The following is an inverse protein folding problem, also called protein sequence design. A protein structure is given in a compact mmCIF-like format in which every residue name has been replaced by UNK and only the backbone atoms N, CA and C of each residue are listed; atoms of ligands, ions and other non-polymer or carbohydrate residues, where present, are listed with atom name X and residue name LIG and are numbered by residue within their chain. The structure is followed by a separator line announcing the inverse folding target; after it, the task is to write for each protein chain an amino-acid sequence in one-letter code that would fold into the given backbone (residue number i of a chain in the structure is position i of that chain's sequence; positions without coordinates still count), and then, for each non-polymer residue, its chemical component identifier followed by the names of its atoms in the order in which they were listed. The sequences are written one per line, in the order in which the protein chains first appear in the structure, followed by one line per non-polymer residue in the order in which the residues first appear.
data_IF_670077124792
#
_entry.id   IF_670077124792
#
_cell.length_a   1.000
_cell.length_b   1.000
_cell.length_c   1.000
_cell.angle_alpha   90.00
_cell.angle_beta   90.00
_cell.angle_gamma   90.00
#
_symmetry.space_group_name_H-M   'P 1'
#
loop_
_entity.id
_entity.type
_entity.pdbx_description
1 polymer ?
#
# COMPACT_ATOMS: atom_id res chain seq x y z
N UNK A 1 -4.06 24.98 -8.77
CA UNK A 1 -3.23 25.15 -9.99
C UNK A 1 -2.68 23.61 -9.59
N UNK A 2 -3.21 22.84 -10.46
CA UNK A 2 -2.83 21.22 -9.91
C UNK A 2 -1.34 21.13 -10.22
N UNK A 3 -0.50 20.02 -9.29
CA UNK A 3 0.63 19.97 -9.63
C UNK A 3 0.49 18.90 -9.30
N UNK A 4 0.76 18.06 -10.57
CA UNK A 4 0.55 16.52 -10.53
C UNK A 4 1.74 15.94 -9.59
N UNK A 5 1.23 14.58 -8.86
CA UNK A 5 2.06 13.97 -7.60
C UNK A 5 3.60 13.55 -8.31
N UNK A 6 4.43 13.50 -7.72
CA UNK A 6 5.78 12.56 -8.54
C UNK A 6 5.74 11.38 -8.85
N UNK A 7 5.42 11.24 -10.23
CA UNK A 7 5.79 9.97 -10.24
C UNK A 7 7.29 9.37 -9.75
N UNK A 8 6.60 8.00 -9.03
CA UNK A 8 8.10 7.54 -8.59
C UNK A 8 9.42 6.67 -9.34
N UNK A 9 10.34 7.70 -9.92
CA UNK A 9 11.18 7.04 -11.01
C UNK A 9 13.03 7.17 -9.68
N UNK A 10 13.03 5.60 -9.96
CA UNK A 10 14.63 5.02 -9.26
C UNK A 10 15.60 5.94 -9.58
N UNK A 11 16.23 6.44 -8.69
CA UNK A 11 17.67 6.79 -8.31
C UNK A 11 18.32 6.07 -7.75
N UNK A 12 20.10 6.08 -7.96
CA UNK A 12 21.15 5.37 -7.01
C UNK A 12 21.84 5.70 -6.00
N UNK A 13 21.71 4.34 -5.68
CA UNK A 13 22.91 4.13 -4.04
C UNK A 13 22.74 5.03 -2.88
N UNK A 14 22.33 5.21 -1.91
CA UNK A 14 22.53 4.61 -0.90
C UNK A 14 21.74 3.60 -0.15
N UNK A 15 21.63 2.43 0.79
CA UNK A 15 21.02 1.36 1.30
C UNK A 15 19.41 2.28 0.81
N UNK A 16 18.94 1.51 0.40
CA UNK A 16 17.62 2.32 -0.18
C UNK A 16 16.52 2.26 1.01
N UNK A 17 15.98 2.83 1.74
CA UNK A 17 14.65 2.52 2.80
C UNK A 17 13.97 1.57 2.00
N UNK A 18 12.93 0.48 3.23
CA UNK A 18 11.99 -0.17 2.26
C UNK A 18 11.09 0.72 1.38
N UNK A 19 10.39 0.00 0.40
CA UNK A 19 9.01 0.30 0.13
C UNK A 19 7.64 -0.07 0.98
N UNK A 20 6.83 1.17 0.96
CA UNK A 20 5.18 -0.08 1.53
C UNK A 20 4.59 1.21 0.54
N UNK A 21 3.82 -0.33 -0.54
CA UNK A 21 2.81 -0.15 -1.65
C UNK A 21 1.87 -0.18 -0.44
N UNK A 22 0.99 0.49 -0.59
CA UNK A 22 -0.20 0.71 0.11
C UNK A 22 -1.44 0.94 -0.79
N UNK A 23 -2.29 0.32 -0.66
CA UNK A 23 -4.02 0.12 -1.21
C UNK A 23 -4.71 0.96 -0.31
N UNK A 24 -6.31 1.33 -0.79
CA UNK A 24 -7.08 1.89 -0.48
C UNK A 24 -8.28 0.97 0.30
N UNK A 25 -9.31 0.48 -0.64
CA UNK A 25 -10.18 -0.18 -0.34
C UNK A 25 -9.87 -1.23 0.42
N UNK A 26 -10.73 -2.02 1.05
CA UNK A 26 -10.15 -3.03 2.07
C UNK A 26 -9.39 -3.47 2.95
N UNK A 27 -8.38 -2.26 2.54
CA UNK A 27 -7.00 -1.98 3.53
C UNK A 27 -7.29 -0.73 4.63
N UNK A 28 -7.34 0.23 3.63
CA UNK A 28 -6.96 1.59 4.78
C UNK A 28 -8.51 1.98 5.26
N UNK A 29 -9.35 2.24 3.94
CA UNK A 29 -11.11 1.71 3.90
C UNK A 29 -11.62 0.72 3.77
N UNK A 30 -11.75 0.31 5.41
CA UNK A 30 -12.58 -1.64 5.32
C UNK A 30 -14.06 -0.95 4.64
N UNK A 31 -14.51 -2.48 4.26
CA UNK A 31 -15.77 -2.88 3.87
C UNK A 31 -16.47 -3.76 4.58
N UNK A 32 -17.59 -3.99 4.34
CA UNK A 32 -18.30 -5.62 4.59
C UNK A 32 -18.42 -5.93 5.94
N UNK A 33 -17.91 -4.93 6.81
CA UNK A 33 -18.18 -5.48 8.29
C UNK A 33 -19.36 -4.65 9.15
N UNK A 34 -19.87 -5.28 10.24
CA UNK A 34 -21.06 -5.07 10.79
C UNK A 34 -21.38 -3.48 11.75
N UNK A 35 -19.84 -2.75 11.25
CA UNK A 35 -19.32 -1.93 12.20
C UNK A 35 -20.30 -0.56 11.91
N UNK A 36 -20.13 0.33 12.97
CA UNK A 36 -21.07 1.52 12.75
C UNK A 36 -21.94 2.12 11.36
N UNK A 37 -23.05 2.74 11.91
CA UNK A 37 -23.84 3.24 10.51
C UNK A 37 -23.26 4.44 10.31
N UNK A 38 -23.33 4.55 8.65
CA UNK A 38 -22.98 6.06 8.29
C UNK A 38 -23.11 7.11 8.97
N UNK A 39 -21.85 7.71 9.42
CA UNK A 39 -22.43 9.00 9.80
C UNK A 39 -23.06 10.01 8.71
N UNK A 40 -24.49 10.47 9.30
CA UNK A 40 -25.58 11.09 8.57
C UNK A 40 -25.04 12.51 7.54
N UNK A 41 -23.33 12.97 7.82
CA UNK A 41 -23.20 14.48 6.94
C UNK A 41 -22.25 13.87 6.31
N UNK A 42 -21.59 12.88 5.85
CA UNK A 42 -20.39 12.33 5.45
C UNK A 42 -20.73 12.37 3.64
N UNK A 43 -20.40 12.80 2.85
CA UNK A 43 -20.22 13.03 1.18
C UNK A 43 -19.88 11.40 0.97
N UNK A 44 -18.76 10.56 1.63
CA UNK A 44 -18.65 9.03 1.78
C UNK A 44 -19.03 8.35 2.77
N UNK A 45 -20.48 7.70 3.69
CA UNK A 45 -20.33 7.26 4.74
C UNK A 45 -19.40 6.42 4.92
N UNK A 46 -18.74 5.48 4.20
CA UNK A 46 -17.61 4.74 4.99
C UNK A 46 -16.11 4.99 4.95
N UNK A 47 -16.05 6.32 4.89
CA UNK A 47 -14.46 7.42 5.21
C UNK A 47 -14.91 7.51 6.69
N UNK A 48 -15.92 7.08 7.30
CA UNK A 48 -16.02 7.72 9.22
C UNK A 48 -15.24 6.25 9.60
N UNK A 49 -15.28 4.83 8.96
CA UNK A 49 -14.61 3.54 9.68
C UNK A 49 -13.09 3.72 9.53
N UNK A 50 -12.52 4.68 8.43
CA UNK A 50 -11.13 4.79 8.35
C UNK A 50 -10.66 5.13 10.30
N UNK A 51 -9.77 4.11 10.62
CA UNK A 51 -8.87 4.57 11.71
C UNK A 51 -7.69 5.48 11.36
N UNK A 52 -7.81 6.69 12.19
CA UNK A 52 -7.24 7.90 12.07
C UNK A 52 -5.87 7.61 12.53
N UNK A 53 -5.26 6.51 13.92
CA UNK A 53 -4.66 6.40 14.49
C UNK A 53 -3.38 5.38 13.50
N UNK A 54 -4.16 5.38 12.22
CA UNK A 54 -2.86 4.56 11.30
C UNK A 54 -1.72 5.64 10.62
N UNK A 55 -1.87 6.61 10.75
CA UNK A 55 -1.63 7.67 10.01
C UNK A 55 0.07 7.88 10.51
N UNK A 56 0.00 8.34 12.22
CA UNK A 56 1.43 8.40 12.64
C UNK A 56 1.86 6.78 12.80
N UNK A 57 1.31 6.21 12.74
CA UNK A 57 1.85 4.81 13.34
C UNK A 57 2.86 4.47 11.32
N UNK A 58 1.87 4.87 10.34
CA UNK A 58 2.59 4.58 9.19
C UNK A 58 3.82 5.23 9.02
N UNK A 59 3.64 6.60 9.11
CA UNK A 59 4.61 7.49 9.28
C UNK A 59 5.86 7.26 10.29
N UNK A 60 5.80 6.52 11.41
CA UNK A 60 6.64 5.95 12.60
C UNK A 60 7.73 4.33 11.47
N UNK A 61 7.15 3.78 10.75
CA UNK A 61 7.65 2.70 10.24
C UNK A 61 9.29 2.76 9.51
N UNK A 62 9.77 3.77 9.30
CA UNK A 62 10.68 4.72 8.44
C UNK A 62 11.02 3.67 7.30
N UNK A 63 10.10 3.48 6.49
CA UNK A 63 10.26 3.24 5.18
C UNK A 63 9.71 3.97 4.32
N UNK A 64 9.50 4.05 2.68
CA UNK A 64 8.87 5.07 2.08
C UNK A 64 7.67 4.74 1.72
N UNK A 65 6.56 5.52 1.91
CA UNK A 65 5.25 4.91 1.83
C UNK A 65 4.99 5.65 0.07
N UNK A 66 4.16 4.59 -0.78
CA UNK A 66 3.59 4.86 -1.41
C UNK A 66 2.36 4.46 -2.53
N UNK A 67 1.06 4.99 -2.69
CA UNK A 67 -0.23 5.08 -3.21
C UNK A 67 0.06 4.01 -4.08
N UNK A 68 -0.83 2.63 -3.75
CA UNK A 68 -0.52 1.60 -4.37
C UNK A 68 -2.53 1.00 -4.45
N UNK A 69 -2.73 2.23 -5.64
CA UNK A 69 -4.31 2.26 -5.38
C UNK A 69 -4.92 2.59 -6.92
N UNK A 70 -6.13 2.06 -7.04
CA UNK A 70 -6.71 3.02 -8.01
C UNK A 70 -7.46 4.20 -8.20
N UNK A 71 -7.58 4.24 -7.07
CA UNK A 71 -7.88 6.14 -6.05
C UNK A 71 -6.63 6.76 -6.90
N UNK A 72 -5.16 6.48 -7.55
CA UNK A 72 -4.21 7.33 -8.07
C UNK A 72 -4.21 8.68 -7.11
N UNK A 73 -3.94 9.86 -7.77
CA UNK A 73 -4.17 11.09 -6.98
C UNK A 73 -5.12 11.63 -5.86
N UNK A 74 -6.31 10.87 -6.21
CA UNK A 74 -7.63 11.08 -5.37
C UNK A 74 -7.26 10.72 -3.59
N UNK A 75 -6.63 9.78 -3.88
CA UNK A 75 -6.10 9.22 -2.49
C UNK A 75 -5.29 10.34 -1.07
N UNK A 76 -4.57 11.24 -2.41
CA UNK A 76 -3.78 12.16 -1.50
C UNK A 76 -4.55 13.19 -1.41
N UNK A 77 -5.82 13.36 -2.02
CA UNK A 77 -7.11 14.69 -2.14
C UNK A 77 -8.20 14.07 -0.92
N UNK A 78 -8.39 12.52 -0.36
CA UNK A 78 -9.30 11.79 0.21
C UNK A 78 -9.06 11.27 1.88
N UNK A 79 -7.76 10.80 1.16
CA UNK A 79 -7.56 9.89 1.98
C UNK A 79 -6.17 10.06 3.30
N UNK A 80 -5.04 10.41 2.47
CA UNK A 80 -4.30 11.11 3.04
C UNK A 80 -4.59 12.49 3.96
N UNK A 81 -5.45 13.29 3.64
CA UNK A 81 -6.03 14.09 5.19
C UNK A 81 -6.62 13.31 6.53
N UNK A 82 -7.07 12.27 6.09
CA UNK A 82 -8.00 11.93 7.33
C UNK A 82 -6.62 11.12 8.23
N UNK A 83 -5.74 10.33 7.50
CA UNK A 83 -4.83 9.81 8.26
C UNK A 83 -3.59 10.89 8.86
N UNK A 84 -3.82 12.34 8.57
CA UNK A 84 -2.81 13.21 8.42
C UNK A 84 -1.63 12.86 8.01
N UNK A 85 -1.55 11.86 7.00
CA UNK A 85 -0.35 11.60 6.26
C UNK A 85 0.11 13.15 4.88
N UNK A 86 1.76 13.44 4.34
CA UNK A 86 1.79 14.36 3.46
C UNK A 86 1.58 13.38 2.29
N UNK A 87 1.40 14.56 1.12
CA UNK A 87 0.48 13.98 -0.26
C UNK A 87 2.20 12.93 -0.41
N UNK A 88 2.03 11.70 -0.83
CA UNK A 88 2.60 10.20 -0.78
C UNK A 88 2.72 10.03 -2.67
N UNK A 89 4.00 9.86 -3.09
CA UNK A 89 3.83 9.19 -4.41
C UNK A 89 2.70 8.50 -4.91
N UNK A 90 2.28 8.56 -6.22
CA UNK A 90 2.02 7.08 -6.33
C UNK A 90 2.15 6.57 -7.61
N UNK A 91 2.13 4.91 -6.94
CA UNK A 91 2.60 3.85 -8.16
C UNK A 91 2.17 4.09 -9.51
N UNK A 92 2.54 3.83 -10.52
CA UNK A 92 2.47 3.38 -11.90
C UNK A 92 2.38 2.81 -12.03
N UNK A 93 0.58 1.92 -11.82
CA UNK A 93 0.19 0.78 -11.94
C UNK A 93 -0.19 0.18 -13.71
N UNK A 94 0.21 0.76 -14.24
CA UNK A 94 -0.02 0.44 -15.83
C UNK A 94 0.03 -0.58 -16.06
N UNK A 95 -0.90 -1.38 -16.14
CA UNK A 95 -0.99 -2.90 -16.95
C UNK A 95 0.33 -2.95 -17.92
N UNK A 96 1.26 -3.90 -17.71
CA UNK A 96 2.35 -4.14 -18.49
C UNK A 96 2.58 -5.25 -19.56
N UNK A 97 1.17 -5.45 -19.56
CA UNK A 97 1.17 -6.26 -20.43
C UNK A 97 1.10 -8.21 -19.86
N UNK A 98 0.17 -8.88 -21.28
CA UNK A 98 0.07 -10.29 -20.75
C UNK A 98 1.33 -11.10 -20.97
N UNK A 99 2.42 -11.34 -20.42
CA UNK A 99 3.29 -11.44 -20.24
C UNK A 99 3.59 -12.63 -18.69
N UNK A 100 2.55 -12.58 -17.94
CA UNK A 100 2.68 -13.53 -17.24
C UNK A 100 1.46 -14.21 -16.74
N UNK A 101 1.14 -15.36 -15.30
CA UNK A 101 0.26 -15.79 -15.37
C UNK A 101 -1.59 -14.92 -15.09
N UNK A 102 -2.07 -15.65 -15.28
CA UNK A 102 -3.64 -15.11 -15.83
C UNK A 102 -4.10 -15.09 -14.45
N UNK A 103 -3.58 -15.63 -13.12
CA UNK A 103 -3.98 -15.76 -11.79
C UNK A 103 -3.21 -14.94 -10.97
N UNK A 104 -2.43 -13.78 -11.40
CA UNK A 104 -1.73 -12.78 -11.07
C UNK A 104 -2.88 -11.31 -10.61
N UNK A 105 -2.40 -10.29 -9.41
CA UNK A 105 -3.48 -9.45 -9.34
C UNK A 105 -2.32 -8.62 -10.47
N UNK A 106 -2.86 -7.49 -10.52
CA UNK A 106 -2.76 -6.56 -11.92
C UNK A 106 -1.92 -5.75 -11.54
N UNK A 107 -1.47 -5.84 -9.92
CA UNK A 107 -0.51 -4.95 -9.55
C UNK A 107 0.76 -5.38 -9.26
N UNK A 108 0.55 -6.85 -9.43
CA UNK A 108 1.86 -7.75 -8.93
C UNK A 108 3.04 -7.21 -9.53
N UNK A 109 3.17 -7.25 -11.45
CA UNK A 109 4.45 -6.69 -11.58
C UNK A 109 4.66 -5.63 -11.90
N UNK A 110 3.89 -4.33 -11.94
CA UNK A 110 4.38 -3.33 -11.77
C UNK A 110 4.69 -2.66 -10.15
N UNK A 111 4.10 -3.53 -8.92
CA UNK A 111 4.82 -3.55 -7.81
C UNK A 111 6.59 -3.33 -7.63
N UNK A 112 6.97 -5.15 -8.05
CA UNK A 112 8.04 -5.09 -8.41
C UNK A 112 9.03 -4.68 -9.08
N UNK A 113 8.59 -3.66 -9.97
CA UNK A 113 9.34 -3.16 -11.62
C UNK A 113 9.05 -1.73 -10.53
N UNK A 114 8.60 -1.30 -9.89
CA UNK A 114 8.65 -0.13 -8.89
C UNK A 114 10.07 -0.09 -8.15
N UNK A 115 9.29 -1.18 -7.37
CA UNK A 115 10.95 -1.83 -6.13
C UNK A 115 11.87 -1.95 -6.78
N UNK A 116 12.16 -2.48 -8.33
CA UNK A 116 13.61 -2.37 -8.74
C UNK A 116 14.93 -2.84 -7.77
N UNK A 117 14.35 -3.79 -7.17
CA UNK A 117 15.34 -4.41 -6.21
C UNK A 117 15.79 -4.09 -4.71
N UNK A 118 14.64 -3.17 -4.60
CA UNK A 118 14.89 -2.59 -2.85
C UNK A 118 13.69 -3.31 -2.35
N UNK A 119 13.63 -3.60 -1.05
CA UNK A 119 13.19 -4.46 0.18
C UNK A 119 11.85 -3.62 -0.10
N UNK A 120 10.62 -4.19 -0.32
CA UNK A 120 9.58 -3.81 -0.37
C UNK A 120 8.49 -4.69 0.59
N UNK A 121 7.05 -3.52 1.27
CA UNK A 121 5.81 -4.43 1.71
C UNK A 121 4.47 -3.98 0.48
N UNK A 122 4.04 -5.12 0.57
CA UNK A 122 2.75 -4.56 -0.12
C UNK A 122 1.46 -5.13 0.58
N UNK A 123 0.88 -3.58 1.47
CA UNK A 123 -0.04 -3.82 2.01
C UNK A 123 -1.61 -3.87 1.08
N UNK A 124 -2.74 -4.81 0.92
CA UNK A 124 -3.69 -5.12 0.43
C UNK A 124 -4.78 -6.04 0.65
N UNK A 125 -5.62 -5.92 0.22
CA UNK A 125 -6.77 -6.73 0.73
C UNK A 125 -6.75 -7.93 -0.04
N UNK A 126 -6.70 -7.67 -1.41
CA UNK A 126 -6.78 -9.41 -2.64
C UNK A 126 -5.27 -9.76 -3.15
N UNK A 127 -4.28 -9.89 -1.73
CA UNK A 127 -3.40 -10.86 -2.15
C UNK A 127 -3.45 -12.04 -2.52
N UNK A 128 -3.09 -12.54 -3.39
CA UNK A 128 -3.22 -14.07 -3.95
C UNK A 128 -1.89 -14.95 -3.68
N UNK A 129 -2.12 -16.34 -3.35
CA UNK A 129 -1.14 -17.36 -3.43
C UNK A 129 -0.47 -17.19 -4.86
N UNK A 130 -0.67 -17.01 -5.82
CA UNK A 130 0.10 -16.73 -6.77
C UNK A 130 1.06 -15.81 -7.02
N UNK A 131 1.06 -14.39 -6.50
CA UNK A 131 1.55 -13.42 -6.24
C UNK A 131 2.43 -13.99 -5.01
N UNK A 132 2.29 -14.67 -4.47
CA UNK A 132 3.87 -14.59 -2.99
C UNK A 132 4.64 -15.49 -4.07
N UNK A 133 4.07 -16.19 -4.25
CA UNK A 133 5.14 -17.58 -5.43
C UNK A 133 5.72 -16.53 -6.56
N UNK A 134 5.10 -15.69 -7.11
CA UNK A 134 5.51 -15.15 -8.37
C UNK A 134 6.55 -14.21 -7.61
N UNK A 135 6.10 -13.10 -7.04
CA UNK A 135 7.41 -11.98 -6.34
C UNK A 135 8.77 -12.91 -5.55
N UNK A 136 8.20 -14.01 -5.24
CA UNK A 136 9.38 -14.80 -4.15
C UNK A 136 10.51 -15.40 -5.46
N UNK A 137 10.32 -15.80 -6.71
CA UNK A 137 10.98 -15.93 -7.64
C UNK A 137 11.40 -14.27 -8.63
N UNK A 138 10.68 -13.62 -8.71
CA UNK A 138 10.97 -12.81 -9.65
C UNK A 138 11.80 -11.46 -8.89
N UNK A 139 11.47 -11.65 -7.71
CA UNK A 139 12.32 -9.83 -7.04
C UNK A 139 12.95 -10.25 -6.20
N UNK A 140 14.69 -9.90 -6.85
CA UNK A 140 15.88 -10.03 -6.00
C UNK A 140 15.93 -9.50 -4.57
N UNK A 141 15.02 -9.01 -4.10
CA UNK A 141 15.19 -8.12 -2.76
C UNK A 141 14.30 -8.87 -1.74
N UNK A 142 14.43 -8.94 -0.74
CA UNK A 142 13.42 -8.99 0.40
C UNK A 142 11.59 -8.74 -0.29
N UNK A 143 10.49 -9.27 -0.19
CA UNK A 143 9.37 -8.95 0.25
C UNK A 143 8.06 -9.44 0.64
N UNK A 144 7.41 -8.15 1.48
CA UNK A 144 6.53 -8.74 2.34
C UNK A 144 5.02 -8.58 1.85
N UNK A 145 4.39 -9.37 1.42
CA UNK A 145 3.03 -9.31 1.07
C UNK A 145 2.41 -9.70 2.28
N UNK A 146 1.96 -8.68 2.89
CA UNK A 146 0.70 -8.56 4.26
C UNK A 146 -0.63 -8.11 3.55
N UNK A 147 -1.70 -9.27 3.52
CA UNK A 147 -2.88 -9.41 3.05
C UNK A 147 -3.99 -8.88 4.33
N UNK A 148 -4.44 -7.96 3.91
CA UNK A 148 -5.80 -7.23 5.07
C UNK A 148 -7.01 -8.08 4.85
N UNK A 149 -7.38 -8.20 5.72
CA UNK A 149 -9.31 -8.69 5.94
C UNK A 149 -9.96 -7.48 5.70
N UNK A 150 -10.78 -7.63 4.15
CA UNK A 150 -11.17 -5.88 4.07
C UNK A 150 -12.76 -5.71 4.76
N UNK A 151 -13.45 -6.42 5.89
CA UNK A 151 -14.16 -6.37 6.60
C UNK A 151 -13.78 -5.52 7.92
N UNK A 152 -12.38 -5.63 8.26
CA UNK A 152 -11.54 -5.28 9.51
C UNK A 152 -10.71 -3.95 9.17
N UNK A 153 -9.82 -3.62 7.56
CA UNK A 153 -8.83 -3.06 7.36
C UNK A 153 -7.41 -3.42 8.12
N UNK A 154 -6.91 -2.71 7.80
CA UNK A 154 -5.24 -2.74 8.55
C UNK A 154 -5.52 -2.53 9.78
N UNK A 155 -4.69 -3.39 10.75
CA UNK A 155 -4.62 -2.70 12.43
C UNK A 155 -3.51 -2.67 12.51
N UNK A 156 -3.20 -1.92 13.87
CA UNK A 156 -2.58 -1.58 15.00
C UNK A 156 -1.41 -2.78 14.70
N UNK A 157 -2.23 -4.28 15.21
CA UNK A 157 -1.23 -5.43 15.26
C UNK A 157 -0.71 -5.50 13.75
N UNK A 158 -1.30 -5.19 12.38
CA UNK A 158 -0.50 -5.52 11.33
C UNK A 158 0.67 -4.31 11.21
N UNK A 159 0.25 -3.21 11.90
CA UNK A 159 1.56 -2.07 12.07
C UNK A 159 2.70 -3.00 12.90
N UNK A 160 2.36 -3.51 13.72
CA UNK A 160 3.74 -3.97 14.65
C UNK A 160 4.64 -4.99 14.12
N UNK A 161 3.56 -6.20 12.76
CA UNK A 161 4.28 -7.35 12.34
C UNK A 161 5.26 -6.63 11.51
N UNK A 162 4.64 -5.43 10.85
CA UNK A 162 5.28 -4.75 9.37
C UNK A 162 6.52 -4.04 9.69
N UNK A 163 6.75 -3.14 10.85
CA UNK A 163 7.58 -2.90 12.16
C UNK A 163 8.77 -4.23 12.37
N UNK A 164 8.28 -5.44 12.75
CA UNK A 164 8.78 -6.81 13.28
C UNK A 164 9.81 -6.31 11.91
N UNK A 165 8.93 -6.93 10.93
CA UNK A 165 9.87 -7.19 9.20
C UNK A 165 10.86 -6.32 8.92
N UNK A 166 10.20 -5.03 8.89
CA UNK A 166 11.27 -4.03 8.72
C UNK A 166 12.44 -3.93 9.71
N UNK A 167 12.63 -4.10 10.67
CA UNK A 167 13.69 -3.95 11.44
C UNK A 167 14.87 -5.60 11.15
N UNK A 168 14.02 -6.64 10.35
CA UNK A 168 14.82 -8.02 10.13
C UNK A 168 15.59 -7.96 8.73
N UNK A 169 14.72 -6.50 8.16
CA UNK A 169 14.78 -6.39 6.56
C UNK A 169 16.28 -5.31 6.12
N UNK A 170 16.54 -4.69 7.17
CA UNK A 170 17.35 -3.44 7.26
C UNK A 170 18.79 -4.24 7.34
N UNK A 171 19.60 -3.83 6.69
CA UNK A 171 21.01 -4.60 6.61
C UNK A 171 22.30 -4.35 7.39
#
# INVERSE_FOLDING_TARGET
MYRPARRYRAGMTSASRPLLFLDVDGTILPFGGSGLPPAPDASNPYLARIDRTLGPQLMGLGCDLVWATAWMDEANEVIGPLLGLPRLPVADLADDGDDGPDTLQWKTKALVRIASGRPFIWVDDVIEPADRWWIEFEHPGPALLHKVDPAVGLTAADIAFIETWLRGARP
#
